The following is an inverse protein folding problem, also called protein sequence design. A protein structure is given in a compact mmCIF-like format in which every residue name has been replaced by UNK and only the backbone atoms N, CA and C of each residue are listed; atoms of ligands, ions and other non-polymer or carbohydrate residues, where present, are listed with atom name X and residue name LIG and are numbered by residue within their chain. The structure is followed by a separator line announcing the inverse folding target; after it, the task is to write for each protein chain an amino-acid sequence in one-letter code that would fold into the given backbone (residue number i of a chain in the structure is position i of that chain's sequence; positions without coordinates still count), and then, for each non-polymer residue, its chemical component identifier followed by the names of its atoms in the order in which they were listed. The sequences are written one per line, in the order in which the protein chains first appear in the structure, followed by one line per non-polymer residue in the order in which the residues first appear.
data_IF_166614161087
#
_entry.id   IF_166614161087
#
_cell.length_a   1.000
_cell.length_b   1.000
_cell.length_c   1.000
_cell.angle_alpha   90.00
_cell.angle_beta   90.00
_cell.angle_gamma   90.00
#
_symmetry.space_group_name_H-M   'P 1'
#
loop_
_entity.id
_entity.type
_entity.pdbx_description
1 polymer ?
#
# COMPACT_ATOMS: atom_id res chain seq x y z
N UNK A 1 -31.64 26.36 32.06
CA UNK A 1 -30.55 25.11 31.52
C UNK A 1 -30.93 25.18 29.99
N UNK A 2 -29.81 25.39 29.46
CA UNK A 2 -29.81 25.34 27.74
C UNK A 2 -29.23 24.00 27.41
N UNK A 3 -30.40 23.12 26.96
CA UNK A 3 -30.52 21.65 26.35
C UNK A 3 -29.20 21.92 25.23
N UNK A 4 -28.79 22.36 25.01
CA UNK A 4 -28.26 22.37 23.61
C UNK A 4 -26.80 21.89 23.80
N UNK A 5 -25.97 21.96 24.55
CA UNK A 5 -24.61 20.85 25.26
C UNK A 5 -25.14 20.41 27.07
N UNK A 6 -24.71 18.79 26.79
CA UNK A 6 -24.42 17.92 27.47
C UNK A 6 -23.15 18.35 28.11
N UNK A 7 -23.32 19.03 29.47
CA UNK A 7 -22.13 19.20 29.77
C UNK A 7 -21.75 17.51 30.29
N UNK A 8 -20.43 17.11 30.04
CA UNK A 8 -19.47 15.95 29.88
C UNK A 8 -18.52 16.28 31.52
N UNK A 9 -18.41 14.93 32.16
CA UNK A 9 -17.78 15.28 32.90
C UNK A 9 -15.85 15.05 32.69
N UNK A 10 -15.28 16.15 31.61
CA UNK A 10 -14.25 16.33 31.23
C UNK A 10 -13.35 15.93 32.11
N UNK A 11 -12.30 14.91 32.50
CA UNK A 11 -11.02 14.67 33.22
C UNK A 11 -9.88 14.69 32.21
N UNK A 12 -8.75 15.70 32.42
CA UNK A 12 -7.92 15.82 31.87
C UNK A 12 -6.68 14.22 32.18
N UNK A 13 -6.47 13.99 31.24
CA UNK A 13 -5.33 13.02 31.27
C UNK A 13 -3.69 12.55 30.69
N UNK A 14 -3.92 14.37 30.05
CA UNK A 14 -2.55 14.84 29.53
C UNK A 14 -2.46 16.40 29.36
N UNK A 15 -2.23 17.24 29.63
CA UNK A 15 -1.79 18.48 29.45
C UNK A 15 -0.84 19.14 28.66
N UNK A 16 -0.88 19.93 27.91
CA UNK A 16 -0.14 20.52 27.18
C UNK A 16 1.34 19.81 26.32
N UNK A 17 0.87 18.60 25.84
CA UNK A 17 2.15 17.45 25.67
C UNK A 17 2.86 17.62 23.93
N UNK A 18 3.96 17.60 23.70
CA UNK A 18 4.02 16.96 22.48
C UNK A 18 3.21 16.04 21.45
N UNK A 19 3.29 16.76 20.35
CA UNK A 19 1.76 15.94 19.42
C UNK A 19 2.50 14.37 19.28
N UNK A 20 3.50 14.27 18.77
CA UNK A 20 4.43 12.92 18.65
C UNK A 20 3.73 11.65 20.31
N UNK A 21 3.91 12.45 21.79
CA UNK A 21 3.57 11.55 22.97
C UNK A 21 2.24 11.66 22.68
N UNK A 22 1.51 12.44 22.36
CA UNK A 22 -0.11 12.72 22.33
C UNK A 22 -0.58 11.26 21.25
N UNK A 23 0.12 11.45 20.07
CA UNK A 23 -0.20 10.30 18.94
C UNK A 23 0.24 9.10 19.68
N UNK A 24 0.87 8.96 20.49
CA UNK A 24 0.95 7.06 20.89
C UNK A 24 0.44 6.94 22.00
N UNK A 25 -0.51 8.27 22.82
CA UNK A 25 -1.11 8.17 23.83
C UNK A 25 -2.56 7.49 23.00
N UNK A 26 -2.86 8.27 22.26
CA UNK A 26 -4.19 7.90 21.69
C UNK A 26 -4.18 6.83 20.61
N UNK A 27 -3.13 6.35 20.52
CA UNK A 27 -2.86 4.44 19.64
C UNK A 27 -3.07 3.53 20.87
N UNK A 28 -3.18 4.45 22.10
CA UNK A 28 -3.72 3.22 22.97
C UNK A 28 -5.29 3.40 23.37
N UNK A 29 -5.68 4.17 23.04
CA UNK A 29 -7.18 4.13 22.60
C UNK A 29 -7.91 3.05 22.60
N UNK A 30 -8.91 2.51 23.27
CA UNK A 30 -9.99 1.63 21.99
C UNK A 30 -10.48 2.20 21.03
N UNK A 31 -10.57 1.49 19.75
CA UNK A 31 -10.90 1.75 18.70
C UNK A 31 -12.51 2.83 18.45
N UNK A 32 -11.90 4.34 17.68
CA UNK A 32 -12.25 5.87 18.29
C UNK A 32 -13.53 5.94 16.65
N UNK A 33 -14.01 7.00 16.73
CA UNK A 33 -13.73 7.78 15.87
C UNK A 33 -14.41 8.81 16.11
N UNK A 34 -13.40 10.38 15.67
CA UNK A 34 -14.31 11.68 15.70
C UNK A 34 -15.19 11.62 14.98
N UNK A 35 -16.14 12.07 15.97
CA UNK A 35 -17.87 12.91 15.76
C UNK A 35 -17.34 14.53 15.12
N UNK A 36 -17.05 15.08 15.64
CA UNK A 36 -16.71 16.84 15.69
C UNK A 36 -15.37 16.97 15.64
N UNK A 37 -14.99 18.07 14.94
CA UNK A 37 -13.55 18.83 14.81
C UNK A 37 -13.83 19.78 14.08
N UNK A 38 -13.43 21.14 15.03
CA UNK A 38 -13.44 22.63 15.36
C UNK A 38 -12.39 22.86 15.75
N UNK A 39 -12.53 24.27 15.03
CA UNK A 39 -11.30 25.25 15.31
C UNK A 39 -11.93 26.36 16.77
N UNK A 40 -11.21 25.91 17.59
CA UNK A 40 -11.70 27.28 19.04
C UNK A 40 -10.46 28.02 19.30
N UNK A 41 -10.80 29.02 20.45
CA UNK A 41 -9.64 29.54 20.78
C UNK A 41 -8.59 29.10 21.78
N UNK A 42 -7.28 28.97 21.51
CA UNK A 42 -6.74 27.88 22.09
C UNK A 42 -6.09 28.63 23.17
N UNK A 43 -6.10 27.63 24.36
CA UNK A 43 -6.00 27.72 25.60
C UNK A 43 -4.85 26.43 25.86
N UNK A 44 -4.29 26.07 24.73
CA UNK A 44 -3.34 24.65 25.17
C UNK A 44 -1.76 24.67 25.33
N UNK A 45 -1.43 26.01 24.48
CA UNK A 45 -0.08 26.39 25.21
C UNK A 45 -0.44 27.90 25.94
N UNK A 46 0.84 28.34 26.21
CA UNK A 46 0.69 29.46 26.78
C UNK A 46 1.20 30.84 25.90
N UNK A 47 1.57 30.61 24.60
CA UNK A 47 1.58 31.99 23.45
C UNK A 47 0.66 32.90 23.47
N UNK A 48 1.26 33.93 23.78
CA UNK A 48 0.62 35.41 24.03
C UNK A 48 -0.09 35.69 23.32
N UNK A 49 -0.11 35.50 22.31
CA UNK A 49 -0.99 35.97 20.52
C UNK A 49 -1.68 34.77 20.53
N UNK A 50 -3.19 35.55 20.50
CA UNK A 50 -4.61 34.93 20.12
C UNK A 50 -4.36 33.98 18.38
N UNK A 51 -4.45 32.49 18.99
CA UNK A 51 -4.54 31.83 17.55
C UNK A 51 -5.44 30.38 18.00
N UNK A 52 -5.95 29.79 17.10
CA UNK A 52 -6.92 28.60 17.03
C UNK A 52 -6.18 27.12 17.84
N UNK A 53 -6.81 26.57 18.26
CA UNK A 53 -7.20 25.17 18.77
C UNK A 53 -7.56 24.67 17.80
N UNK A 54 -7.62 23.48 17.44
CA UNK A 54 -8.00 22.41 16.99
C UNK A 54 -8.27 21.41 18.19
N UNK A 55 -10.31 21.39 18.03
CA UNK A 55 -11.25 20.27 19.14
C UNK A 55 -11.72 19.37 18.18
N UNK A 56 -11.68 18.37 18.85
CA UNK A 56 -11.84 17.24 17.81
C UNK A 56 -12.56 16.14 19.42
N UNK A 57 -13.91 15.89 18.99
CA UNK A 57 -14.47 14.91 20.01
C UNK A 57 -14.16 13.36 19.61
N UNK A 58 -14.29 12.76 20.45
CA UNK A 58 -14.14 11.33 19.77
C UNK A 58 -14.96 10.68 20.67
N UNK A 59 -15.72 9.35 19.72
CA UNK A 59 -16.59 8.02 20.66
C UNK A 59 -15.47 7.29 20.71
N UNK A 60 -16.28 6.19 21.22
CA UNK A 60 -15.94 4.96 21.12
C UNK A 60 -16.68 4.12 19.93
N UNK A 61 -15.89 3.27 19.11
CA UNK A 61 -16.51 2.59 18.33
C UNK A 61 -15.86 0.97 18.03
N UNK A 62 -15.39 0.70 19.11
CA UNK A 62 -14.67 -0.54 19.72
C UNK A 62 -15.73 -2.02 19.78
N UNK A 63 -15.09 -3.15 19.38
CA UNK A 63 -16.34 -4.21 19.01
C UNK A 63 -16.85 -4.54 20.54
N UNK A 64 -15.59 -4.80 21.19
CA UNK A 64 -16.26 -5.45 22.83
C UNK A 64 -16.68 -4.34 23.40
N UNK A 65 -17.14 -3.33 23.27
CA UNK A 65 -18.36 -2.35 23.83
C UNK A 65 -19.58 -2.56 23.46
N UNK A 66 -19.39 -3.04 21.58
CA UNK A 66 -20.62 -2.74 21.02
C UNK A 66 -21.42 -4.02 21.92
N UNK A 67 -20.45 -5.38 21.89
CA UNK A 67 -21.06 -6.51 21.82
C UNK A 67 -21.40 -6.64 23.39
N UNK A 68 -21.12 -5.85 24.28
CA UNK A 68 -21.72 -6.05 25.93
C UNK A 68 -23.13 -4.60 25.68
N UNK A 69 -22.93 -4.03 24.97
CA UNK A 69 -23.85 -3.00 24.81
C UNK A 69 -25.50 -3.50 24.63
N UNK A 70 -26.34 -3.18 25.35
CA UNK A 70 -27.46 -3.57 25.40
C UNK A 70 -28.58 -2.80 24.31
N UNK A 71 -28.82 -1.69 24.90
CA UNK A 71 -29.80 -0.48 24.33
C UNK A 71 -28.89 1.05 24.40
N UNK A 72 -27.75 1.18 25.26
CA UNK A 72 -26.90 2.39 24.38
C UNK A 72 -25.74 2.22 23.76
N UNK A 73 -25.11 2.92 23.20
CA UNK A 73 -23.64 3.33 22.47
C UNK A 73 -23.26 3.11 23.63
N UNK A 74 -21.56 2.95 23.89
CA UNK A 74 -20.60 3.00 24.44
C UNK A 74 -20.59 4.49 25.05
N UNK A 75 -20.56 5.19 26.28
CA UNK A 75 -20.70 6.09 26.95
C UNK A 75 -19.28 7.23 26.75
N UNK A 76 -17.96 6.25 27.05
CA UNK A 76 -16.71 6.47 26.38
C UNK A 76 -16.61 7.77 25.74
N UNK A 77 -16.24 9.01 25.88
CA UNK A 77 -15.90 10.34 24.91
C UNK A 77 -14.28 10.26 25.27
N UNK A 78 -13.58 11.09 24.22
CA UNK A 78 -12.43 12.09 24.48
C UNK A 78 -12.64 13.06 23.78
N UNK A 79 -11.80 14.21 24.61
CA UNK A 79 -11.68 15.39 23.20
C UNK A 79 -10.41 15.42 23.26
N UNK A 80 -9.63 16.04 22.67
CA UNK A 80 -8.20 16.24 21.99
C UNK A 80 -8.47 17.65 21.34
N UNK A 81 -7.27 18.56 22.13
CA UNK A 81 -7.37 19.77 21.62
C UNK A 81 -6.02 20.14 21.32
N UNK A 82 -5.36 20.45 19.84
CA UNK A 82 -4.44 20.56 19.82
C UNK A 82 -3.87 21.65 19.29
N UNK A 83 -3.24 22.70 19.84
CA UNK A 83 -2.30 24.12 19.02
C UNK A 83 -1.88 24.02 18.17
N UNK A 84 -2.75 25.19 17.27
CA UNK A 84 -2.41 24.62 15.75
C UNK A 84 -0.91 25.98 15.64
N UNK A 85 -0.14 26.37 16.68
CA UNK A 85 0.79 27.06 16.75
C UNK A 85 2.31 25.87 16.94
N UNK A 86 2.14 25.53 18.44
CA UNK A 86 3.08 25.16 18.93
C UNK A 86 3.14 23.78 19.00
N UNK A 87 1.98 22.99 18.38
CA UNK A 87 1.88 21.61 18.16
C UNK A 87 1.78 20.67 19.73
N UNK A 88 1.44 21.53 20.40
CA UNK A 88 1.39 20.79 21.87
C UNK A 88 -0.37 20.90 21.53
N UNK A 89 -0.80 19.27 22.69
CA UNK A 89 -1.79 18.60 22.83
C UNK A 89 -2.31 18.86 24.22
N UNK A 90 -3.61 18.85 24.49
CA UNK A 90 -4.68 18.46 25.66
C UNK A 90 -5.01 17.41 25.36
N UNK A 91 -5.32 16.34 26.43
CA UNK A 91 -6.36 15.29 26.24
C UNK A 91 -7.48 15.08 27.35
N UNK A 92 -8.38 15.12 27.27
CA UNK A 92 -9.33 14.72 28.25
C UNK A 92 -10.14 13.51 27.87
N UNK A 93 -11.20 13.11 28.76
CA UNK A 93 -11.86 12.03 28.88
C UNK A 93 -13.00 12.38 29.49
N UNK A 94 -14.16 11.24 28.92
CA UNK A 94 -15.63 11.54 29.68
C UNK A 94 -15.87 9.80 30.09
N UNK A 95 -16.66 9.64 30.94
CA UNK A 95 -17.29 8.78 31.68
C UNK A 95 -15.81 6.87 30.92
N UNK A 96 -16.79 5.96 31.59
CA UNK A 96 -15.92 4.43 30.70
C UNK A 96 -16.45 3.68 30.21
N UNK A 97 -15.28 3.04 29.36
CA UNK A 97 -16.27 1.92 28.56
C UNK A 97 -16.85 1.22 29.32
N UNK A 98 -18.07 0.77 28.68
CA UNK A 98 -18.69 -0.32 29.23
C UNK A 98 -18.35 -1.80 29.16
N UNK A 99 -16.91 -2.23 28.77
CA UNK A 99 -16.09 -3.37 29.38
C UNK A 99 -14.79 -2.99 29.17
N UNK A 100 -14.13 -3.27 30.06
CA UNK A 100 -11.79 -3.42 29.95
C UNK A 100 -12.02 -4.15 28.83
N UNK A 101 -12.44 -5.48 28.87
CA UNK A 101 -12.10 -5.73 27.42
C UNK A 101 -11.77 -5.21 25.97
N UNK A 102 -10.47 -5.84 25.20
CA UNK A 102 -10.39 -4.87 24.34
C UNK A 102 -10.43 -6.25 22.98
N UNK A 103 -11.47 -5.94 21.96
CA UNK A 103 -11.82 -6.48 20.89
C UNK A 103 -10.22 -6.90 20.39
N UNK A 104 -10.16 -7.92 19.19
CA UNK A 104 -9.06 -8.75 19.27
C UNK A 104 -8.95 -7.63 17.71
N UNK A 105 -8.10 -7.07 18.10
CA UNK A 105 -7.19 -6.21 17.06
C UNK A 105 -6.21 -7.05 16.04
N UNK A 106 -7.02 -6.92 14.65
CA UNK A 106 -6.52 -8.03 13.41
C UNK A 106 -5.06 -7.40 13.15
N UNK A 107 -3.91 -7.99 13.42
CA UNK A 107 -2.81 -7.50 13.67
C UNK A 107 -2.35 -7.10 11.94
N UNK A 108 -1.73 -5.76 12.53
CA UNK A 108 -1.70 -4.77 11.14
C UNK A 108 -0.09 -4.26 10.78
N UNK A 109 0.22 -4.16 9.72
CA UNK A 109 1.35 -4.44 9.49
C UNK A 109 1.79 -2.79 10.20
N UNK A 110 2.98 -2.30 10.81
CA UNK A 110 3.13 -1.55 11.62
C UNK A 110 4.57 -0.82 10.45
N UNK A 111 4.74 0.39 10.86
CA UNK A 111 5.23 1.34 10.19
C UNK A 111 6.93 0.56 9.91
N UNK A 112 7.78 0.02 10.48
CA UNK A 112 8.56 -0.85 10.48
C UNK A 112 8.88 -1.70 9.33
N UNK A 113 7.60 -2.43 9.69
CA UNK A 113 7.37 -3.71 8.76
C UNK A 113 6.83 -3.32 7.09
N UNK A 114 6.06 -2.04 6.98
CA UNK A 114 5.91 -1.56 6.03
C UNK A 114 7.32 -1.14 5.22
N UNK A 115 8.21 -0.45 5.43
CA UNK A 115 9.66 0.25 5.32
C UNK A 115 10.16 -1.30 4.69
N UNK A 116 10.31 -2.44 5.28
CA UNK A 116 10.61 -3.31 4.94
C UNK A 116 10.01 -4.36 3.84
N UNK A 117 8.78 -4.41 3.59
CA UNK A 117 7.94 -4.86 2.46
C UNK A 117 8.13 -3.75 1.31
N UNK A 118 8.27 -2.27 1.18
CA UNK A 118 8.59 -1.85 0.00
C UNK A 118 10.12 -2.17 -0.06
N UNK A 119 11.01 -2.27 0.55
CA UNK A 119 12.70 -2.71 -0.25
C UNK A 119 12.66 -3.34 -0.56
N UNK A 120 11.54 -4.58 -0.05
CA UNK A 120 11.88 -6.14 -0.69
C UNK A 120 10.70 -6.45 -2.03
N UNK A 121 9.78 -5.29 -2.00
CA UNK A 121 8.83 -5.39 -3.23
C UNK A 121 9.79 -5.05 -4.11
N UNK A 122 10.71 -3.54 -4.10
CA UNK A 122 11.67 -3.42 -5.13
C UNK A 122 12.73 -4.01 -5.28
N UNK A 123 12.78 -4.91 -4.50
CA UNK A 123 13.41 -6.02 -5.43
C UNK A 123 12.95 -7.33 -6.16
N UNK A 124 11.62 -7.25 -5.81
CA UNK A 124 10.98 -7.74 -7.07
C UNK A 124 10.25 -9.10 -6.01
N UNK A 125 10.82 -9.34 -4.85
CA UNK A 125 10.12 -10.40 -3.83
C UNK A 125 8.87 -10.89 -4.30
N UNK A 126 8.24 -11.99 -4.10
CA UNK A 126 6.72 -12.78 -4.32
C UNK A 126 6.48 -11.96 -2.77
N UNK A 127 5.15 -11.57 -2.63
CA UNK A 127 4.23 -10.97 -1.43
C UNK A 127 4.18 -12.10 -0.58
N UNK A 128 3.91 -13.59 -0.95
CA UNK A 128 4.11 -14.42 -0.07
C UNK A 128 5.29 -14.50 0.18
N UNK A 129 6.51 -14.31 0.07
CA UNK A 129 8.02 -14.10 0.50
C UNK A 129 8.24 -13.67 1.26
N UNK A 130 7.47 -11.89 0.70
CA UNK A 130 7.72 -11.30 1.80
C UNK A 130 6.98 -11.47 3.12
N UNK A 131 6.24 -11.89 2.82
CA UNK A 131 5.24 -12.31 4.26
C UNK A 131 5.67 -13.07 5.32
N UNK A 132 6.81 -14.77 4.71
CA UNK A 132 7.28 -15.43 5.51
C UNK A 132 8.69 -14.74 5.96
N UNK A 133 9.08 -13.58 5.43
CA UNK A 133 10.77 -12.92 5.64
C UNK A 133 10.01 -11.93 6.83
N UNK A 134 8.77 -11.58 6.80
CA UNK A 134 8.47 -10.32 7.82
C UNK A 134 8.19 -11.26 9.35
N UNK A 135 7.49 -12.89 8.94
CA UNK A 135 7.16 -13.36 10.38
C UNK A 135 8.68 -14.10 10.69
N UNK A 136 9.35 -13.72 10.37
CA UNK A 136 11.11 -14.19 10.73
C UNK A 136 11.65 -13.09 11.16
N UNK A 137 11.47 -12.34 10.59
CA UNK A 137 12.24 -10.97 10.98
C UNK A 137 11.59 -10.09 12.28
N UNK A 138 10.25 -10.26 12.35
CA UNK A 138 10.13 -9.67 13.67
C UNK A 138 9.71 -10.51 14.49
N UNK A 139 9.78 -11.62 14.68
CA UNK A 139 9.40 -13.02 15.57
C UNK A 139 8.34 -13.02 15.70
N UNK A 140 6.98 -12.73 14.62
CA UNK A 140 5.89 -12.82 14.86
C UNK A 140 4.93 -14.03 14.76
N UNK A 141 4.03 -14.43 16.10
CA UNK A 141 2.96 -15.48 16.18
C UNK A 141 2.12 -15.12 15.01
N UNK A 142 0.95 -16.30 15.39
CA UNK A 142 0.28 -16.40 14.65
C UNK A 142 -0.99 -15.09 15.21
N UNK A 143 -0.96 -14.73 16.44
CA UNK A 143 -1.79 -14.01 17.10
C UNK A 143 -1.25 -12.23 16.65
N UNK A 144 0.15 -12.18 16.01
CA UNK A 144 0.87 -10.60 15.55
C UNK A 144 1.09 -10.95 14.76
N UNK A 145 1.14 -12.32 13.27
CA UNK A 145 1.30 -11.62 12.12
C UNK A 145 0.31 -11.21 11.34
N UNK A 146 0.71 -10.05 10.42
CA UNK A 146 -0.51 -9.33 9.51
C UNK A 146 -0.90 -10.31 9.00
N UNK A 147 -2.10 -10.34 8.47
CA UNK A 147 -2.48 -11.36 7.15
C UNK A 147 -1.78 -11.23 6.22
N UNK A 148 -1.80 -12.35 5.08
CA UNK A 148 -1.03 -12.07 3.95
C UNK A 148 -1.92 -11.20 2.88
N UNK A 149 -3.33 -11.41 3.02
CA UNK A 149 -3.65 -10.40 2.11
C UNK A 149 -3.31 -9.02 2.25
N UNK A 150 -2.67 -8.50 3.31
CA UNK A 150 -2.55 -6.89 4.14
C UNK A 150 -1.11 -6.60 3.28
N UNK A 151 -0.28 -7.88 3.00
CA UNK A 151 0.90 -7.75 2.83
C UNK A 151 0.73 -7.67 1.19
N UNK A 152 0.21 -8.90 0.87
CA UNK A 152 -0.15 -8.00 -0.69
C UNK A 152 -0.55 -7.15 -1.32
N UNK A 153 -1.98 -6.83 -0.86
CA UNK A 153 -2.17 -5.28 -1.10
C UNK A 153 -1.33 -4.21 -1.36
N UNK A 154 -0.92 -4.00 -0.20
CA UNK A 154 0.48 -3.35 0.04
C UNK A 154 1.29 -2.90 -0.91
N UNK A 155 2.43 -4.35 -0.88
CA UNK A 155 3.30 -4.62 -1.36
C UNK A 155 2.85 -4.27 -3.21
N UNK A 156 1.80 -5.07 -3.71
CA UNK A 156 0.91 -4.70 -4.96
C UNK A 156 0.87 -3.33 -5.31
N UNK A 157 0.30 -2.66 -4.16
CA UNK A 157 0.06 -0.89 -4.56
C UNK A 157 1.51 -0.08 -4.32
N UNK A 158 2.77 -0.11 -3.85
CA UNK A 158 3.66 -0.13 -3.97
C UNK A 158 4.51 -0.10 -4.90
N UNK A 159 4.39 -1.33 -5.84
CA UNK A 159 5.35 -1.80 -7.00
C UNK A 159 4.39 -0.94 -8.17
N UNK A 160 2.84 -0.81 -8.15
CA UNK A 160 1.90 -0.34 -9.27
C UNK A 160 2.20 0.79 -8.68
N UNK A 161 2.42 1.62 -7.91
CA UNK A 161 2.31 3.15 -7.92
C UNK A 161 3.54 3.81 -7.85
N UNK A 162 4.69 3.50 -7.54
CA UNK A 162 6.13 4.20 -7.70
C UNK A 162 7.25 3.57 -8.38
N UNK A 163 6.73 2.17 -8.65
CA UNK A 163 8.07 1.44 -10.15
C UNK A 163 7.39 1.10 -11.32
N UNK A 164 6.14 1.68 -11.39
CA UNK A 164 5.68 1.19 -12.57
C UNK A 164 5.54 -0.43 -12.43
N UNK A 165 4.24 -0.78 -12.30
CA UNK A 165 3.71 -2.53 -12.47
C UNK A 165 4.85 -2.84 -13.56
N UNK A 166 4.92 -3.91 -13.11
CA UNK A 166 6.21 -4.81 -14.23
C UNK A 166 6.00 -5.34 -14.94
N UNK A 167 4.47 -5.04 -16.01
CA UNK A 167 4.22 -4.65 -17.27
C UNK A 167 3.90 -3.42 -17.83
N UNK A 168 4.75 -2.93 -17.94
CA UNK A 168 5.02 -1.49 -18.86
C UNK A 168 5.16 -2.33 -20.45
N UNK A 169 4.40 -2.63 -21.26
CA UNK A 169 4.19 -3.34 -21.91
C UNK A 169 4.19 -2.10 -23.59
N UNK A 170 4.38 -0.70 -22.82
CA UNK A 170 4.98 -0.36 -23.80
C UNK A 170 6.52 -0.04 -23.82
N UNK A 171 7.00 0.11 -22.79
CA UNK A 171 8.18 0.01 -22.26
C UNK A 171 9.27 -1.18 -23.38
N UNK A 172 8.29 -2.24 -22.65
CA UNK A 172 8.81 -3.80 -23.74
C UNK A 172 8.57 -3.41 -25.23
N UNK A 173 7.29 -2.99 -25.74
CA UNK A 173 7.37 -2.55 -27.02
C UNK A 173 8.12 -1.52 -27.65
N UNK A 174 8.51 -0.60 -26.86
CA UNK A 174 9.88 0.25 -27.39
C UNK A 174 10.99 -0.13 -27.95
N UNK A 175 11.59 -1.66 -26.71
CA UNK A 175 12.54 -2.27 -26.82
C UNK A 175 12.21 -3.23 -28.22
N UNK A 176 11.48 -4.09 -28.21
CA UNK A 176 10.97 -4.58 -29.67
C UNK A 176 11.14 -3.67 -30.76
N UNK A 177 10.45 -2.64 -31.02
CA UNK A 177 10.61 -1.90 -32.12
C UNK A 177 12.06 -1.45 -32.18
N UNK A 178 12.82 -0.55 -31.31
CA UNK A 178 13.69 0.00 -31.25
C UNK A 178 14.92 -1.23 -31.51
N UNK A 179 14.72 -2.78 -31.37
CA UNK A 179 15.82 -3.86 -31.99
C UNK A 179 15.08 -5.09 -33.15
N UNK A 180 13.70 -3.66 -34.40
CA UNK A 180 13.08 -4.78 -35.29
C UNK A 180 14.22 -5.03 -35.99
N UNK A 181 13.75 -5.78 -36.39
CA UNK A 181 14.87 -6.04 -38.44
C UNK A 181 14.87 -5.06 -38.95
N UNK A 182 15.69 -4.12 -39.51
CA UNK A 182 16.37 -2.87 -40.48
C UNK A 182 16.99 -3.35 -41.32
N UNK A 183 17.60 -4.51 -41.85
CA UNK A 183 18.06 -5.34 -42.86
C UNK A 183 19.85 -5.08 -42.99
N UNK A 184 19.90 -3.61 -41.73
CA UNK A 184 21.46 -3.25 -41.70
C UNK A 184 22.45 -3.82 -40.33
N UNK A 185 21.72 -5.09 -39.52
CA UNK A 185 22.22 -5.79 -39.03
C UNK A 185 23.38 -6.39 -39.38
N UNK A 186 24.48 -6.74 -38.12
CA UNK A 186 25.74 -7.75 -38.63
C UNK A 186 25.15 -9.39 -38.39
N UNK A 187 26.22 -10.19 -39.33
CA UNK A 187 25.69 -11.40 -39.05
C UNK A 187 25.27 -12.37 -37.86
N UNK A 188 25.82 -11.83 -36.95
CA UNK A 188 25.72 -12.36 -35.41
C UNK A 188 24.61 -11.62 -34.61
N UNK A 189 24.73 -10.45 -34.57
CA UNK A 189 23.35 -9.61 -33.90
C UNK A 189 21.96 -10.25 -33.81
N UNK A 190 21.40 -9.86 -32.95
CA UNK A 190 20.34 -10.23 -32.57
C UNK A 190 19.23 -9.41 -32.92
N UNK A 191 18.14 -9.30 -33.56
CA UNK A 191 17.03 -8.66 -33.60
C UNK A 191 16.04 -9.61 -33.51
N UNK A 192 14.88 -8.64 -33.23
CA UNK A 192 13.16 -8.88 -32.98
C UNK A 192 12.42 -8.79 -34.38
N UNK A 193 11.61 -9.36 -34.67
CA UNK A 193 10.57 -9.57 -35.30
C UNK A 193 9.36 -10.00 -34.78
N UNK A 194 7.84 -9.06 -35.94
CA UNK A 194 6.71 -9.94 -35.07
C UNK A 194 6.07 -10.71 -36.73
N UNK A 195 5.16 -11.11 -36.26
CA UNK A 195 3.95 -11.19 -37.11
C UNK A 195 3.11 -10.89 -37.95
N UNK A 196 3.15 -9.66 -36.94
CA UNK A 196 2.27 -8.03 -37.59
C UNK A 196 2.86 -6.74 -37.58
N UNK A 197 2.04 -6.25 -38.82
CA UNK A 197 3.06 -5.13 -38.80
C UNK A 197 2.19 -3.52 -39.22
N UNK A 198 2.47 -2.91 -38.30
CA UNK A 198 1.37 -1.21 -38.54
C UNK A 198 1.39 -0.71 -40.07
N UNK A 199 0.49 0.21 -39.85
CA UNK A 199 0.15 0.84 -41.46
C UNK A 199 1.25 1.28 -41.93
N UNK A 200 2.41 1.35 -41.02
CA UNK A 200 3.87 2.19 -41.48
C UNK A 200 4.97 1.12 -41.75
N UNK A 201 4.64 -0.34 -42.00
CA UNK A 201 5.66 -1.52 -41.51
C UNK A 201 6.52 -1.55 -40.67
N UNK A 202 6.13 -0.63 -39.21
CA UNK A 202 6.91 -0.85 -38.29
C UNK A 202 6.43 -2.18 -37.31
N UNK A 203 7.11 -3.23 -36.67
CA UNK A 203 6.65 -4.32 -36.02
C UNK A 203 5.57 -3.89 -34.97
N UNK A 204 5.24 -4.72 -34.83
CA UNK A 204 3.82 -4.61 -33.64
C UNK A 204 3.24 -5.82 -33.25
N UNK A 205 3.00 -5.99 -31.68
CA UNK A 205 2.55 -6.86 -31.05
C UNK A 205 1.31 -6.42 -30.58
N UNK A 206 0.52 -7.91 -29.99
CA UNK A 206 -0.67 -7.55 -29.53
C UNK A 206 -0.81 -7.18 -28.00
N UNK A 207 -1.89 -7.21 -27.21
CA UNK A 207 -2.20 -6.50 -25.64
C UNK A 207 -1.73 -7.73 -25.04
N UNK A 208 -1.56 -8.84 -25.31
CA UNK A 208 -1.17 -9.99 -23.96
C UNK A 208 -2.51 -10.91 -23.99
N UNK A 209 -3.65 -10.46 -24.72
CA UNK A 209 -4.64 -10.84 -24.44
C UNK A 209 -5.19 -12.32 -25.03
N UNK A 210 -5.99 -13.50 -25.02
CA UNK A 210 -5.88 -15.10 -25.45
C UNK A 210 -6.67 -14.41 -26.80
N UNK A 211 -7.47 -13.38 -27.69
CA UNK A 211 -7.99 -12.14 -28.40
C UNK A 211 -7.54 -12.15 -29.38
N UNK A 212 -5.86 -11.22 -28.50
CA UNK A 212 -5.00 -10.37 -29.02
C UNK A 212 -3.44 -10.79 -28.31
N UNK A 213 -3.05 -12.49 -28.46
CA UNK A 213 -1.55 -12.42 -27.99
C UNK A 213 0.10 -11.54 -28.36
N UNK A 214 0.25 -11.46 -27.71
CA UNK A 214 1.82 -10.72 -27.50
C UNK A 214 2.93 -11.70 -28.05
N UNK A 215 3.09 -11.69 -29.10
CA UNK A 215 4.02 -12.56 -29.81
C UNK A 215 5.38 -11.87 -30.48
N UNK A 216 6.63 -12.22 -30.09
CA UNK A 216 7.96 -12.11 -30.66
C UNK A 216 9.01 -13.06 -31.25
N UNK A 217 9.22 -12.83 -32.01
CA UNK A 217 10.62 -13.93 -32.23
C UNK A 217 11.84 -13.15 -32.39
N UNK A 218 12.67 -13.81 -32.03
CA UNK A 218 14.18 -13.01 -31.59
C UNK A 218 14.95 -14.24 -32.37
N UNK A 219 16.25 -13.23 -33.51
CA UNK A 219 16.97 -14.15 -34.34
C UNK A 219 18.13 -13.33 -34.33
N UNK A 220 18.95 -13.66 -35.68
CA UNK A 220 20.11 -13.56 -36.18
C UNK A 220 20.17 -13.76 -37.62
N UNK A 221 20.56 -13.25 -38.86
CA UNK A 221 21.03 -13.72 -39.90
C UNK A 221 21.68 -15.01 -40.09
N UNK A 222 22.64 -15.03 -39.00
CA UNK A 222 23.38 -16.42 -38.96
C UNK A 222 22.39 -17.57 -38.66
N UNK A 223 21.45 -17.20 -37.54
CA UNK A 223 20.43 -18.74 -36.87
C UNK A 223 19.54 -18.70 -38.50
N UNK A 224 19.07 -17.57 -38.84
CA UNK A 224 17.59 -17.56 -40.06
C UNK A 224 18.89 -18.41 -41.26
N UNK A 225 20.01 -17.83 -41.87
CA UNK A 225 20.33 -19.04 -42.82
C UNK A 225 21.42 -20.32 -42.49
N UNK A 226 21.29 -20.53 -40.72
CA UNK A 226 21.34 -22.14 -40.49
C UNK A 226 20.23 -22.88 -40.97
N UNK A 227 18.79 -21.98 -40.68
CA UNK A 227 17.13 -22.46 -40.74
C UNK A 227 16.96 -22.82 -41.85
N UNK A 228 17.55 -22.33 -42.95
CA UNK A 228 17.20 -22.16 -44.26
C UNK A 228 18.12 -23.10 -45.09
N UNK A 229 18.84 -24.07 -44.51
CA UNK A 229 19.73 -25.56 -44.68
C UNK A 229 18.73 -26.44 -45.05
N UNK A 230 19.43 -27.58 -45.10
CA UNK A 230 18.39 -28.88 -45.02
C UNK A 230 18.12 -29.09 -43.42
N UNK A 231 16.38 -29.22 -43.47
CA UNK A 231 16.39 -29.69 -41.90
C UNK A 231 16.94 -31.26 -41.48
N UNK A 232 17.39 -31.46 -42.33
CA UNK A 232 17.99 -33.04 -41.84
C UNK A 232 19.73 -32.35 -41.11
N UNK A 233 20.05 -31.43 -41.46
CA UNK A 233 21.57 -31.20 -41.70
C UNK A 233 22.04 -30.83 -40.22
N UNK A 234 20.49 -29.97 -39.40
CA UNK A 234 21.06 -29.12 -37.96
C UNK A 234 19.89 -29.49 -37.13
N UNK A 235 19.99 -29.19 -36.13
CA UNK A 235 19.06 -28.86 -35.08
C UNK A 235 18.69 -27.62 -34.59
N UNK A 236 17.44 -27.28 -34.90
CA UNK A 236 16.58 -26.32 -34.35
C UNK A 236 16.11 -26.13 -33.17
N UNK A 237 16.73 -25.67 -32.08
CA UNK A 237 16.30 -25.48 -30.58
C UNK A 237 15.03 -24.29 -30.74
N UNK A 238 13.90 -24.36 -30.41
CA UNK A 238 12.91 -23.53 -30.46
C UNK A 238 12.92 -23.29 -29.06
N UNK A 239 13.03 -22.55 -28.50
CA UNK A 239 12.54 -22.16 -26.62
C UNK A 239 11.25 -21.04 -26.78
N UNK A 240 10.45 -21.61 -26.25
CA UNK A 240 8.79 -20.67 -26.36
C UNK A 240 8.75 -20.14 -24.48
N UNK A 241 8.70 -19.31 -24.44
CA UNK A 241 8.46 -18.89 -22.92
C UNK A 241 6.95 -18.54 -22.53
N UNK A 242 6.05 -18.96 -22.56
CA UNK A 242 4.61 -18.50 -22.36
C UNK A 242 4.63 -18.11 -20.35
N UNK A 243 3.89 -16.93 -20.26
CA UNK A 243 3.58 -16.22 -19.02
C UNK A 243 1.83 -16.67 -18.92
N UNK A 244 1.87 -17.96 -18.44
CA UNK A 244 0.81 -18.02 -17.80
C UNK A 244 -0.27 -17.22 -16.32
N UNK A 245 -0.21 -16.19 -16.70
CA UNK A 245 -0.66 -15.48 -15.26
C UNK A 245 -2.56 -14.74 -15.94
N UNK A 246 -3.29 -15.82 -15.17
CA UNK A 246 -4.78 -15.29 -14.51
C UNK A 246 -4.89 -14.72 -13.69
#
# INVERSE_FOLDING_TARGET
MDPRHPRHPWQVIAASMPQVDATVLLGDFKKHRIEKSELWQCHVCMAPAPHAMRVQRMRCTCQACKDVAVATVCPWRARVMTCQLESLVTIEVAYNHLTPARAPRRPVLTPPMKEVVREWAAQGLKPKRIWNALLQRFSLTEATAPMLSSVQRFAHHHVTGRLGGSDDLDAVRKKIRDAAFTGGEEETAAFTFTSRSDRNGNASTGNGSDRDPFVVGVSSKKLLRRADRDPESFIFHMDATYKLTQ
#
